data_IF_395808985459
#
_entry.id   IF_395808985459
#
_cell.length_a   1.000
_cell.length_b   1.000
_cell.length_c   1.000
_cell.angle_alpha   90.00
_cell.angle_beta   90.00
_cell.angle_gamma   90.00
#
_symmetry.space_group_name_H-M   'P 1'
#
loop_
_entity.id
_entity.type
_entity.pdbx_description
1 polymer ?
#
# COMPACT_ATOMS: atom_id res chain seq x y z
N UNK A 1 -13.56 25.73 34.98
CA UNK A 1 -15.51 25.61 34.23
C UNK A 1 -15.64 25.81 33.14
N UNK A 2 -15.12 26.80 32.00
CA UNK A 2 -14.72 27.04 30.74
C UNK A 2 -15.14 25.78 29.86
N UNK A 3 -14.02 24.33 30.15
CA UNK A 3 -13.85 23.17 29.37
C UNK A 3 -15.12 22.33 29.58
N UNK A 4 -15.75 22.75 31.24
CA UNK A 4 -17.20 21.69 30.99
C UNK A 4 -18.62 22.44 29.99
N UNK A 5 -18.39 23.69 30.27
CA UNK A 5 -19.18 24.29 29.25
C UNK A 5 -19.38 24.22 27.74
N UNK A 6 -18.32 23.86 27.56
CA UNK A 6 -17.75 23.93 25.96
C UNK A 6 -17.87 22.23 25.42
N UNK A 7 -18.03 21.18 26.28
CA UNK A 7 -17.80 20.02 26.41
C UNK A 7 -19.61 19.57 26.45
N UNK A 8 -19.91 20.10 27.51
CA UNK A 8 -21.73 20.50 27.46
C UNK A 8 -22.80 20.84 26.45
N UNK A 9 -22.35 21.79 25.72
CA UNK A 9 -22.78 22.37 24.07
C UNK A 9 -22.35 21.55 23.09
N UNK A 10 -21.05 20.70 23.08
CA UNK A 10 -21.25 20.01 21.82
C UNK A 10 -21.91 18.88 22.05
N UNK A 11 -22.05 18.26 23.86
CA UNK A 11 -23.02 17.29 23.47
C UNK A 11 -24.73 17.30 23.54
N UNK A 12 -25.02 18.85 23.97
CA UNK A 12 -26.19 19.40 23.66
C UNK A 12 -26.27 19.21 21.96
N UNK A 13 -25.64 19.63 21.02
CA UNK A 13 -25.71 19.89 19.34
C UNK A 13 -25.53 18.78 19.00
N UNK A 14 -24.73 17.61 19.34
CA UNK A 14 -24.80 16.23 18.56
C UNK A 14 -26.29 15.77 18.88
N UNK A 15 -26.86 15.81 20.43
CA UNK A 15 -28.17 15.41 20.72
C UNK A 15 -28.82 15.97 19.82
N UNK A 16 -29.14 17.11 19.64
CA UNK A 16 -30.13 17.88 18.91
C UNK A 16 -30.25 17.13 17.51
N UNK A 17 -29.12 16.88 16.81
CA UNK A 17 -28.49 16.70 15.86
C UNK A 17 -29.25 15.15 15.04
N UNK A 18 -29.00 14.12 16.58
CA UNK A 18 -29.28 12.45 16.61
C UNK A 18 -31.27 12.34 16.94
N UNK A 19 -31.42 13.77 17.59
CA UNK A 19 -33.25 13.97 17.17
C UNK A 19 -33.54 14.51 16.16
N UNK A 20 -33.06 15.24 14.79
CA UNK A 20 -33.43 15.50 13.96
C UNK A 20 -33.79 14.17 12.73
N UNK A 21 -34.78 14.07 12.72
CA UNK A 21 -34.71 12.66 11.62
C UNK A 21 -33.93 12.57 10.64
N UNK A 22 -34.20 13.77 9.81
CA UNK A 22 -33.36 14.47 8.06
C UNK A 22 -31.58 14.55 8.87
N UNK A 23 -31.32 15.33 9.50
CA UNK A 23 -30.04 14.90 10.05
C UNK A 23 -29.38 13.38 10.09
N UNK A 24 -30.06 12.64 11.17
CA UNK A 24 -30.01 11.52 11.48
C UNK A 24 -29.88 10.55 10.26
N UNK A 25 -30.48 10.59 9.01
CA UNK A 25 -31.24 10.06 7.85
C UNK A 25 -29.92 9.99 7.18
N UNK A 26 -29.17 11.52 6.86
CA UNK A 26 -28.20 12.23 6.34
C UNK A 26 -26.87 11.54 6.99
N UNK A 27 -26.62 11.52 8.39
CA UNK A 27 -25.29 10.87 8.52
C UNK A 27 -25.45 9.37 8.35
N UNK A 28 -26.90 8.92 8.64
CA UNK A 28 -27.18 6.84 8.76
C UNK A 28 -27.25 6.48 7.21
N UNK A 29 -26.85 7.42 6.13
CA UNK A 29 -26.54 7.29 4.89
C UNK A 29 -24.83 7.44 4.63
N UNK A 30 -24.27 8.68 5.09
CA UNK A 30 -22.84 9.06 4.56
C UNK A 30 -22.49 7.34 5.77
N UNK A 31 -22.40 7.00 6.66
CA UNK A 31 -21.93 5.91 7.71
C UNK A 31 -21.32 4.94 6.93
N UNK A 32 -23.46 4.63 6.24
CA UNK A 32 -23.28 3.21 5.63
C UNK A 32 -21.90 3.26 3.86
N UNK A 33 -22.26 4.29 3.19
CA UNK A 33 -21.40 4.84 2.20
C UNK A 33 -19.78 4.35 2.53
N UNK A 34 -19.42 4.90 3.83
CA UNK A 34 -17.75 5.27 4.33
C UNK A 34 -17.67 3.62 4.71
N UNK A 35 -18.95 3.03 5.45
CA UNK A 35 -18.34 1.22 5.70
C UNK A 35 -18.51 0.80 4.25
N UNK A 36 -19.48 0.95 3.33
CA UNK A 36 -19.14 -0.16 2.15
C UNK A 36 -17.91 0.40 1.13
N UNK A 37 -17.47 1.48 1.78
CA UNK A 37 -16.25 1.82 0.19
C UNK A 37 -15.02 1.67 1.07
N UNK A 38 -14.69 1.93 2.27
CA UNK A 38 -13.29 2.30 3.19
C UNK A 38 -12.62 0.99 3.13
N UNK A 39 -13.01 0.13 2.81
CA UNK A 39 -12.85 -1.06 3.32
C UNK A 39 -11.22 -1.32 2.37
N UNK A 40 -11.77 -0.94 1.29
CA UNK A 40 -10.04 -1.12 -0.09
C UNK A 40 -9.49 -0.26 0.35
N UNK A 41 -9.28 0.95 0.88
CA UNK A 41 -8.19 1.99 1.16
C UNK A 41 -7.58 1.49 3.03
N UNK A 42 -8.42 0.79 3.97
CA UNK A 42 -7.87 0.22 4.92
C UNK A 42 -7.03 -0.98 4.52
N UNK A 43 -7.43 -1.63 3.40
CA UNK A 43 -6.48 -3.21 2.79
C UNK A 43 -5.41 -2.56 2.47
N UNK A 44 -5.50 -1.44 1.94
CA UNK A 44 -4.34 -0.95 1.05
C UNK A 44 -3.27 -0.50 2.16
N UNK A 45 -4.25 0.34 3.21
CA UNK A 45 -3.10 0.82 3.90
C UNK A 45 -2.58 -0.31 5.08
N UNK A 46 -2.89 -0.90 5.15
CA UNK A 46 -2.53 -2.58 6.03
C UNK A 46 -1.61 -3.08 5.20
N UNK A 47 -1.89 -3.47 3.48
CA UNK A 47 -0.63 -3.86 3.31
C UNK A 47 0.33 -3.10 3.08
N UNK A 48 0.60 -1.49 3.05
CA UNK A 48 1.70 -0.66 2.94
C UNK A 48 2.34 -0.98 4.47
N UNK A 49 1.23 -0.93 5.04
CA UNK A 49 2.34 -1.45 6.84
C UNK A 49 2.57 -2.42 7.97
N UNK A 50 2.50 -3.32 6.29
CA UNK A 50 3.60 -4.83 6.60
C UNK A 50 4.70 -4.66 7.11
N UNK A 51 5.27 -4.91 8.08
CA UNK A 51 6.60 -5.37 8.32
C UNK A 51 7.14 -6.91 8.31
N UNK A 52 8.61 -6.41 8.00
CA UNK A 52 8.82 -7.93 7.97
C UNK A 52 8.63 -8.85 6.83
N UNK A 53 7.87 -8.44 5.58
CA UNK A 53 7.39 -9.54 4.53
C UNK A 53 8.06 -9.05 3.12
N UNK A 54 8.04 -10.19 3.06
CA UNK A 54 8.52 -10.07 0.77
C UNK A 54 7.46 -9.41 0.00
N UNK A 55 7.33 -8.41 0.49
CA UNK A 55 5.83 -7.82 -0.12
C UNK A 55 6.24 -6.37 -1.70
N UNK A 56 7.39 -6.15 -1.21
CA UNK A 56 8.11 -5.17 -2.37
C UNK A 56 7.59 -5.52 -3.83
N UNK A 57 7.72 -6.67 -4.27
CA UNK A 57 7.03 -6.90 -5.77
C UNK A 57 5.84 -6.69 -5.80
N UNK A 58 5.11 -6.70 -4.92
CA UNK A 58 3.30 -6.53 -5.31
C UNK A 58 3.09 -4.66 -5.13
N UNK A 59 4.27 -4.39 -4.83
CA UNK A 59 3.52 -2.48 -4.33
C UNK A 59 2.59 -1.68 -5.82
N UNK A 60 3.49 -2.29 -7.24
CA UNK A 60 2.71 -1.30 -8.00
C UNK A 60 1.54 -2.06 -8.87
N UNK A 61 1.69 -3.73 -8.37
CA UNK A 61 0.02 -3.91 -8.63
C UNK A 61 -0.89 -3.29 -7.60
N UNK A 62 -0.83 -3.09 -6.26
CA UNK A 62 -2.02 -2.57 -5.35
C UNK A 62 -2.22 -0.88 -5.79
N UNK A 63 -1.00 -0.53 -5.97
CA UNK A 63 -1.09 0.98 -6.77
C UNK A 63 -2.07 1.03 -7.46
N UNK A 64 -1.74 0.02 -8.92
CA UNK A 64 -2.65 -0.22 -10.05
C UNK A 64 -4.13 -0.53 -10.04
N UNK A 65 -4.31 -1.65 -8.63
CA UNK A 65 -5.53 -1.83 -8.15
C UNK A 65 -6.26 -0.42 -7.52
N UNK A 66 -5.71 -0.10 -6.80
CA UNK A 66 -6.05 1.29 -5.95
C UNK A 66 -6.61 2.26 -7.05
N UNK A 67 -5.50 2.39 -8.32
CA UNK A 67 -5.87 3.52 -9.37
C UNK A 67 -7.09 2.86 -9.95
N UNK A 68 -7.19 2.13 -10.21
CA UNK A 68 -8.97 1.60 -11.07
C UNK A 68 -9.78 1.73 -10.09
N UNK A 69 -9.50 1.04 -8.86
CA UNK A 69 -11.01 1.30 -7.95
C UNK A 69 -11.14 2.42 -7.81
N UNK A 70 -10.42 3.47 -7.50
CA UNK A 70 -10.80 4.94 -7.57
C UNK A 70 -11.44 5.99 -8.78
N UNK A 71 -10.91 5.03 -9.76
CA UNK A 71 -11.51 5.81 -11.38
C UNK A 71 -12.76 5.17 -11.26
N UNK A 72 -13.17 3.96 -10.87
CA UNK A 72 -14.45 3.36 -11.23
C UNK A 72 -15.40 4.12 -10.58
N UNK A 73 -15.23 4.42 -9.51
CA UNK A 73 -16.26 5.12 -8.40
C UNK A 73 -16.18 6.94 -8.47
N UNK A 74 -15.55 7.25 -9.14
CA UNK A 74 -15.48 8.80 -9.39
C UNK A 74 -16.19 8.97 -10.51
N UNK A 75 -16.32 8.21 -11.71
CA UNK A 75 -16.91 7.81 -13.07
C UNK A 75 -18.53 6.96 -12.81
N UNK A 76 -18.29 6.75 -11.79
CA UNK A 76 -19.93 5.82 -11.02
C UNK A 76 -20.97 6.89 -11.14
N UNK A 77 -21.88 6.11 -11.71
CA UNK A 77 -23.36 6.65 -11.85
C UNK A 77 -24.26 5.78 -10.58
N UNK A 78 -23.46 5.21 -10.01
CA UNK A 78 -23.66 3.79 -9.45
C UNK A 78 -23.21 3.63 -8.47
N UNK A 79 -23.97 3.47 -6.91
CA UNK A 79 -23.18 2.77 -5.76
C UNK A 79 -23.80 1.71 -5.46
N UNK A 80 -24.18 0.83 -6.02
CA UNK A 80 -25.01 -0.77 -5.52
C UNK A 80 -26.52 -0.07 -4.76
N UNK A 81 -27.29 -1.25 -4.88
CA UNK A 81 -29.00 -1.25 -4.77
C UNK A 81 -29.03 -1.12 -3.33
N UNK A 82 -27.79 -1.51 -2.03
CA UNK A 82 -28.19 -1.03 -1.14
C UNK A 82 -28.33 0.30 -0.70
N UNK A 83 -27.01 1.22 -1.27
CA UNK A 83 -27.27 2.30 -1.02
C UNK A 83 -28.80 3.08 -1.31
N UNK A 84 -28.88 3.21 -2.83
CA UNK A 84 -29.85 2.98 -3.13
C UNK A 84 -31.55 3.18 -2.55
N UNK A 85 -31.76 1.65 -2.02
CA UNK A 85 -32.68 0.96 -1.64
C UNK A 85 -32.66 2.34 0.35
N UNK A 86 -31.26 2.20 1.07
CA UNK A 86 -31.14 3.08 2.23
C UNK A 86 -31.37 4.64 1.94
N UNK A 87 -31.02 5.15 0.80
CA UNK A 87 -31.47 6.59 0.62
C UNK A 87 -33.07 6.77 0.04
N UNK A 88 -33.38 5.88 -0.64
CA UNK A 88 -34.80 5.81 -1.30
C UNK A 88 -35.92 5.41 0.41
N UNK A 89 -35.44 5.04 0.98
CA UNK A 89 -36.08 4.24 2.53
C UNK A 89 -36.23 5.66 3.41
N UNK A 90 -34.95 5.98 3.19
CA UNK A 90 -35.30 7.90 4.28
C UNK A 90 -35.70 8.79 3.57
N UNK A 91 -36.28 8.33 2.27
CA UNK A 91 -37.20 9.62 1.56
C UNK A 91 -36.16 11.06 1.19
N UNK A 92 -35.15 10.05 0.31
CA UNK A 92 -33.62 11.44 0.22
C UNK A 92 -34.00 11.02 -1.34
N UNK A 93 -33.18 12.37 -2.26
CA UNK A 93 -33.19 11.78 -3.34
C UNK A 93 -31.49 10.97 -3.58
N UNK A 94 -31.82 9.67 -4.18
CA UNK A 94 -30.42 9.39 -4.32
C UNK A 94 -29.29 10.21 -5.22
N UNK A 95 -29.66 11.13 -6.39
CA UNK A 95 -28.99 11.46 -6.95
C UNK A 95 -28.15 12.47 -6.32
N UNK A 96 -28.60 13.16 -5.40
CA UNK A 96 -28.00 14.37 -4.65
C UNK A 96 -26.98 13.70 -3.79
N UNK A 97 -26.97 12.47 -3.38
CA UNK A 97 -26.16 11.68 -2.21
C UNK A 97 -24.56 10.81 -3.75
N UNK A 98 -25.16 10.56 -4.61
CA UNK A 98 -24.48 9.92 -5.89
C UNK A 98 -23.29 10.85 -6.09
N UNK A 99 -23.82 12.20 -6.08
CA UNK A 99 -23.12 13.90 -6.78
C UNK A 99 -21.78 13.69 -5.37
N UNK A 100 -22.29 13.76 -3.59
CA UNK A 100 -21.57 13.99 -2.93
C UNK A 100 -20.70 12.51 -2.82
N UNK A 101 -20.88 11.06 -3.10
CA UNK A 101 -20.20 10.30 -3.29
C UNK A 101 -19.07 10.23 -4.61
N UNK A 102 -19.26 10.78 -5.54
CA UNK A 102 -18.16 10.94 -7.21
C UNK A 102 -17.66 11.92 -6.48
N UNK A 103 -17.92 13.14 -5.51
CA UNK A 103 -16.90 14.09 -4.90
C UNK A 103 -16.05 13.51 -4.30
N UNK A 104 -16.51 12.70 -3.43
CA UNK A 104 -15.45 12.06 -2.10
C UNK A 104 -14.29 10.73 -3.05
N UNK A 105 -14.91 10.37 -4.00
CA UNK A 105 -13.71 9.48 -4.90
C UNK A 105 -12.95 10.70 -5.63
N UNK A 106 -13.71 11.66 -6.22
CA UNK A 106 -12.87 12.46 -6.84
C UNK A 106 -11.71 13.37 -5.78
N UNK A 107 -12.01 13.66 -4.39
CA UNK A 107 -11.23 14.18 -3.81
C UNK A 107 -10.08 13.06 -3.25
N UNK A 108 -10.21 11.65 -3.19
CA UNK A 108 -9.07 10.76 -3.00
C UNK A 108 -8.33 11.30 -4.40
N UNK A 109 -9.11 10.63 -4.96
CA UNK A 109 -8.05 10.81 -6.51
C UNK A 109 -7.17 11.79 -7.25
N UNK A 110 -7.95 13.11 -6.27
CA UNK A 110 -7.14 14.34 -6.53
C UNK A 110 -5.54 13.79 -5.36
N UNK A 111 -5.97 13.71 -4.25
CA UNK A 111 -4.57 13.41 -3.18
C UNK A 111 -3.63 12.31 -3.36
N UNK A 112 -3.75 11.12 -4.45
CA UNK A 112 -3.54 9.56 -4.79
C UNK A 112 -2.90 10.51 -6.12
N UNK A 113 -3.18 10.91 -6.92
CA UNK A 113 -2.78 11.84 -7.94
C UNK A 113 -1.43 12.65 -7.80
N UNK A 114 -2.01 13.20 -6.70
CA UNK A 114 -0.40 14.53 -6.16
C UNK A 114 0.82 13.50 -6.15
N UNK A 115 0.88 12.84 -5.83
CA UNK A 115 1.64 11.40 -4.61
C UNK A 115 2.17 10.18 -5.69
N UNK A 116 1.38 9.59 -6.22
CA UNK A 116 1.66 8.19 -7.05
C UNK A 116 2.37 8.16 -8.20
N UNK A 117 1.96 8.75 -9.18
CA UNK A 117 1.92 8.70 -10.90
C UNK A 117 3.78 9.41 -11.04
N UNK A 118 4.04 10.29 -9.92
CA UNK A 118 5.68 11.22 -10.42
C UNK A 118 6.10 10.51 -8.77
N UNK A 119 5.94 9.37 -8.09
CA UNK A 119 6.71 8.85 -7.21
C UNK A 119 8.19 8.65 -7.48
N UNK A 120 9.27 8.77 -7.27
CA UNK A 120 10.49 8.78 -7.73
C UNK A 120 10.79 7.18 -7.79
N UNK A 121 10.28 6.46 -6.49
CA UNK A 121 10.72 5.14 -6.52
C UNK A 121 9.32 3.97 -7.47
N UNK A 122 8.29 4.61 -8.10
CA UNK A 122 7.50 4.04 -8.81
C UNK A 122 8.83 3.10 -10.05
N UNK A 123 9.49 3.58 -11.48
CA UNK A 123 10.22 2.61 -11.65
C UNK A 123 10.76 1.34 -11.56
N UNK A 124 11.45 1.43 -10.27
CA UNK A 124 12.00 -0.05 -9.07
C UNK A 124 10.13 -0.38 -8.77
N UNK A 125 9.58 -0.16 -8.17
CA UNK A 125 8.37 -0.88 -7.65
C UNK A 125 7.38 -1.78 -9.23
N UNK A 126 7.71 -0.85 -10.38
CA UNK A 126 7.05 -1.83 -11.43
C UNK A 126 8.48 -3.13 -11.96
N UNK A 127 9.69 -2.35 -11.59
CA UNK A 127 10.38 -3.36 -11.93
C UNK A 127 10.64 -5.03 -11.12
N UNK A 128 10.72 -4.11 -9.76
CA UNK A 128 10.73 -5.35 -9.01
C UNK A 128 9.32 -6.52 -8.97
N UNK A 129 8.04 -6.62 -9.74
CA UNK A 129 7.25 -7.26 -10.22
C UNK A 129 8.06 -8.28 -10.70
N UNK A 130 8.96 -8.35 -11.62
CA UNK A 130 9.69 -9.57 -12.00
C UNK A 130 9.81 -10.71 -10.79
N UNK A 131 9.89 -10.57 -9.91
CA UNK A 131 10.57 -10.91 -8.64
C UNK A 131 9.43 -12.17 -8.29
N UNK A 132 7.94 -11.94 -8.31
CA UNK A 132 6.60 -12.46 -8.52
C UNK A 132 6.49 -13.41 -9.34
N UNK A 133 6.81 -14.88 -9.39
CA UNK A 133 6.45 -15.55 -10.41
C UNK A 133 4.92 -15.36 -11.14
N UNK A 134 3.90 -15.10 -10.81
CA UNK A 134 2.81 -14.53 -11.55
C UNK A 134 3.12 -13.47 -12.28
N UNK A 135 3.38 -12.95 -11.95
CA UNK A 135 3.38 -11.59 -12.99
C UNK A 135 4.35 -12.02 -14.24
N UNK A 136 5.25 -12.86 -14.31
CA UNK A 136 6.11 -12.96 -15.35
C UNK A 136 5.09 -14.24 -16.04
N UNK A 137 4.78 -15.09 -15.28
CA UNK A 137 3.79 -16.12 -16.31
C UNK A 137 2.67 -15.18 -16.73
N UNK A 138 1.82 -14.37 -16.64
CA UNK A 138 0.43 -13.94 -16.76
C UNK A 138 1.23 -13.16 -17.35
N UNK A 139 2.41 -12.47 -17.52
CA UNK A 139 3.33 -11.86 -18.88
C UNK A 139 3.18 -11.89 -20.23
N UNK A 140 2.86 -10.69 -21.30
CA UNK A 140 3.28 -10.69 -22.74
C UNK A 140 4.79 -11.57 -22.58
N UNK A 141 5.34 -11.23 -24.05
CA UNK A 141 6.28 -11.67 -24.96
C UNK A 141 7.28 -10.28 -23.95
N UNK A 142 6.72 -9.11 -23.95
CA UNK A 142 7.57 -8.55 -23.60
C UNK A 142 8.30 -7.58 -22.01
N UNK A 143 6.65 -8.76 -20.88
CA UNK A 143 7.31 -8.65 -19.68
C UNK A 143 8.56 -9.95 -19.29
N UNK A 144 8.96 -11.07 -20.56
CA UNK A 144 9.90 -11.64 -20.34
C UNK A 144 11.01 -11.01 -20.91
N UNK A 145 11.15 -10.23 -21.21
CA UNK A 145 12.35 -9.25 -21.74
C UNK A 145 13.23 -8.42 -20.44
N UNK A 146 14.54 -8.92 -20.27
CA UNK A 146 14.95 -8.67 -18.51
C UNK A 146 15.51 -7.31 -18.87
N UNK A 147 15.56 -6.65 -20.16
CA UNK A 147 16.03 -5.18 -20.56
C UNK A 147 15.04 -3.97 -19.87
N UNK A 148 13.57 -4.53 -19.98
CA UNK A 148 13.01 -3.42 -19.31
C UNK A 148 12.93 -3.36 -18.03
N UNK A 149 13.61 -4.06 -17.33
CA UNK A 149 13.94 -3.81 -15.93
C UNK A 149 15.25 -3.25 -15.75
N UNK A 150 16.04 -2.66 -16.25
CA UNK A 150 17.09 -2.18 -16.01
C UNK A 150 17.52 -1.38 -14.73
N UNK A 151 16.88 -1.02 -14.24
CA UNK A 151 16.43 0.06 -13.27
C UNK A 151 16.97 -1.04 -11.26
N UNK A 152 16.97 -2.19 -12.00
CA UNK A 152 17.41 -3.54 -10.90
C UNK A 152 18.72 -3.10 -11.58
N UNK A 153 20.08 -2.74 -10.65
CA UNK A 153 21.21 -2.61 -10.56
C UNK A 153 22.19 -3.79 -11.68
N UNK A 154 21.41 -5.09 -11.25
CA UNK A 154 21.86 -6.04 -11.70
C UNK A 154 21.69 -6.47 -13.47
N UNK A 155 20.48 -5.98 -13.65
CA UNK A 155 20.00 -6.17 -14.75
C UNK A 155 20.95 -5.03 -15.75
N UNK A 156 21.55 -3.84 -15.30
CA UNK A 156 22.21 -3.24 -16.40
C UNK A 156 23.11 -3.90 -17.07
N UNK A 157 24.34 -4.45 -16.16
CA UNK A 157 25.04 -5.26 -16.62
C UNK A 157 24.59 -6.64 -16.91
N UNK A 158 24.32 -7.46 -17.63
CA UNK A 158 23.35 -8.43 -17.91
C UNK A 158 24.58 -9.66 -18.30
N UNK A 159 25.18 -10.68 -17.05
CA UNK A 159 26.10 -12.03 -17.67
C UNK A 159 25.43 -12.74 -18.38
N UNK A 160 26.27 -13.40 -19.32
CA UNK A 160 25.65 -14.54 -19.76
C UNK A 160 24.89 -15.83 -19.47
N UNK A 161 25.60 -15.66 -17.45
CA UNK A 161 24.86 -16.65 -16.72
C UNK A 161 23.59 -16.05 -16.48
N UNK A 162 23.23 -15.17 -15.80
CA UNK A 162 22.07 -14.23 -16.19
C UNK A 162 21.04 -14.86 -17.26
N UNK A 163 21.24 -14.48 -17.96
CA UNK A 163 20.47 -14.02 -18.99
C UNK A 163 20.07 -16.00 -19.21
N UNK A 164 20.86 -16.69 -19.28
CA UNK A 164 20.61 -18.15 -18.99
C UNK A 164 19.31 -18.86 -17.62
N UNK A 165 19.37 -18.06 -16.62
CA UNK A 165 19.06 -18.42 -15.48
C UNK A 165 17.23 -17.92 -15.77
N UNK A 166 17.48 -16.35 -16.25
CA UNK A 166 16.57 -15.45 -16.94
C UNK A 166 15.43 -16.49 -17.64
N UNK A 167 15.72 -16.84 -18.51
CA UNK A 167 15.46 -17.54 -19.75
C UNK A 167 14.53 -18.80 -18.92
N UNK A 168 15.72 -19.73 -17.96
CA UNK A 168 14.75 -21.01 -17.50
C UNK A 168 13.69 -19.90 -16.69
N UNK A 169 14.13 -19.01 -15.30
CA UNK A 169 12.86 -18.82 -15.03
C UNK A 169 12.10 -18.76 -15.61
N UNK A 170 11.60 -17.87 -16.26
CA UNK A 170 10.60 -16.96 -17.66
C UNK A 170 9.55 -18.32 -18.68
N UNK A 171 10.54 -19.54 -18.45
CA UNK A 171 10.01 -20.93 -19.10
C UNK A 171 9.78 -21.87 -17.74
N UNK A 172 9.87 -21.52 -16.83
CA UNK A 172 8.82 -22.22 -15.15
C UNK A 172 7.52 -22.37 -15.13
N UNK A 173 6.83 -23.30 -15.21
CA UNK A 173 5.18 -23.61 -14.94
C UNK A 173 5.00 -23.21 -13.60
N UNK A 174 4.49 -21.92 -13.06
CA UNK A 174 4.31 -21.22 -12.01
C UNK A 174 2.74 -21.38 -11.33
N UNK A 175 2.47 -21.84 -12.39
CA UNK A 175 0.52 -21.96 -12.22
C UNK A 175 0.13 -22.58 -10.92
N UNK A 176 0.45 -23.17 -10.28
CA UNK A 176 -0.09 -23.62 -9.03
C UNK A 176 0.66 -23.08 -7.81
N UNK A 177 1.07 -22.22 -7.89
CA UNK A 177 1.25 -20.69 -6.28
C UNK A 177 0.62 -20.47 -5.86
N UNK A 178 -0.43 -20.66 -4.59
CA UNK A 178 -1.44 -20.33 -4.02
C UNK A 178 -0.51 -18.68 -3.28
N UNK A 179 -0.73 -18.78 -1.87
CA UNK A 179 -0.41 -17.96 -1.07
C UNK A 179 1.06 -18.83 -0.73
N UNK A 180 1.76 -18.58 -1.59
CA UNK A 180 3.10 -18.94 -0.98
C UNK A 180 3.92 -17.54 -0.44
N UNK A 181 4.82 -18.22 0.72
CA UNK A 181 5.44 -17.41 1.15
C UNK A 181 6.56 -16.72 -0.03
N UNK A 182 6.78 -15.71 -0.67
CA UNK A 182 7.88 -15.23 -1.71
C UNK A 182 9.17 -15.53 -1.69
N UNK A 183 9.50 -15.11 0.03
CA UNK A 183 10.96 -15.61 0.19
C UNK A 183 11.46 -17.52 0.12
N UNK A 184 9.95 -18.48 0.51
CA UNK A 184 10.41 -19.47 0.28
C UNK A 184 10.62 -19.59 -1.07
N UNK A 185 9.92 -19.65 -1.97
CA UNK A 185 9.78 -19.65 -3.44
C UNK A 185 11.62 -19.08 -3.79
N UNK A 186 11.66 -18.14 -3.34
CA UNK A 186 13.11 -18.03 -3.88
C UNK A 186 14.61 -18.66 -3.05
N UNK A 187 14.08 -19.11 -2.16
CA UNK A 187 15.08 -20.56 -1.38
C UNK A 187 14.98 -21.43 -2.22
N UNK A 188 14.07 -22.10 -2.60
CA UNK A 188 14.03 -23.41 -2.90
C UNK A 188 14.68 -22.66 -4.30
N UNK A 189 14.67 -21.58 -5.45
CA UNK A 189 14.94 -21.64 -6.56
C UNK A 189 16.92 -21.51 -6.17
N UNK A 190 16.98 -21.34 -5.27
CA UNK A 190 18.66 -20.96 -5.33
C UNK A 190 19.47 -22.34 -5.96
N UNK A 191 18.91 -23.23 -5.88
CA UNK A 191 20.22 -23.78 -6.71
C UNK A 191 20.17 -24.41 -8.03
N UNK A 192 19.06 -23.74 -8.44
CA UNK A 192 18.40 -24.08 -10.58
C UNK A 192 18.88 -22.67 -10.91
N UNK A 193 18.30 -21.65 -9.65
CA UNK A 193 18.47 -19.78 -10.44
C UNK A 193 19.61 -19.26 -9.44
N UNK A 194 20.87 -20.00 -9.04
CA UNK A 194 21.66 -19.27 -7.67
C UNK A 194 22.14 -17.60 -8.05
N UNK A 195 22.12 -17.11 -9.16
CA UNK A 195 22.57 -15.30 -9.60
C UNK A 195 21.07 -14.76 -9.29
N UNK A 196 19.57 -15.08 -9.96
CA UNK A 196 18.73 -14.77 -10.27
C UNK A 196 17.80 -14.61 -8.87
N UNK A 197 17.91 -15.81 -7.98
CA UNK A 197 17.66 -15.75 -6.54
C UNK A 197 17.87 -15.14 -5.44
N UNK A 198 19.25 -14.89 -5.26
CA UNK A 198 20.37 -13.74 -4.74
C UNK A 198 19.93 -12.42 -5.15
N UNK A 199 19.86 -11.88 -5.95
CA UNK A 199 19.16 -10.91 -6.45
C UNK A 199 17.46 -10.81 -6.04
N UNK A 200 17.12 -11.57 -6.51
CA UNK A 200 15.38 -11.52 -5.66
C UNK A 200 15.22 -11.42 -4.62
N UNK A 201 16.03 -11.82 -3.41
CA UNK A 201 16.23 -11.90 -1.95
C UNK A 201 16.69 -10.32 -1.75
N UNK A 202 17.29 -9.96 -2.66
CA UNK A 202 17.77 -8.65 -1.87
C UNK A 202 17.07 -7.50 -2.38
N UNK A 203 15.54 -7.86 -3.17
CA UNK A 203 14.34 -6.54 -3.54
C UNK A 203 13.55 -6.96 -2.86
N UNK A 204 13.53 -8.39 -2.65
CA UNK A 204 11.96 -8.61 -2.42
C UNK A 204 11.69 -7.90 -0.80
N UNK A 205 12.56 -7.98 -0.12
CA UNK A 205 12.71 -8.14 1.21
C UNK A 205 12.67 -5.72 1.33
N UNK A 206 12.64 -5.26 0.52
CA UNK A 206 12.96 -3.70 0.77
C UNK A 206 11.61 -3.14 1.04
N UNK A 207 11.75 -2.33 2.02
CA UNK A 207 11.05 -1.70 2.89
C UNK A 207 10.08 -0.48 2.12
N UNK A 208 8.65 -0.82 2.15
CA UNK A 208 7.53 -0.51 1.16
C UNK A 208 6.76 1.20 2.18
N UNK A 209 7.18 1.17 3.16
CA UNK A 209 6.71 2.34 3.88
C UNK A 209 7.85 3.09 4.82
N UNK A 210 7.46 4.13 4.29
CA UNK A 210 8.55 5.23 5.05
C UNK A 210 8.30 5.47 6.69
N UNK A 211 7.18 5.19 6.75
CA UNK A 211 6.62 4.93 8.21
C UNK A 211 7.03 4.60 9.41
N UNK A 212 8.23 3.33 9.08
CA UNK A 212 9.09 2.64 9.73
C UNK A 212 10.28 3.20 9.69
N UNK A 213 10.86 4.09 8.69
CA UNK A 213 12.06 4.98 8.75
C UNK A 213 11.95 6.20 9.38
N UNK A 214 10.48 6.89 9.60
CA UNK A 214 10.26 8.15 10.42
C UNK A 214 10.02 7.75 11.50
N UNK A 215 9.22 7.01 11.99
CA UNK A 215 9.50 6.19 13.15
C UNK A 215 10.64 5.87 14.33
N UNK A 216 11.40 5.38 13.19
CA UNK A 216 13.09 5.33 13.60
C UNK A 216 13.55 6.55 13.62
N UNK A 217 13.56 7.50 12.59
CA UNK A 217 14.17 9.07 13.09
C UNK A 217 13.18 9.62 14.10
N UNK A 218 11.74 9.20 14.23
CA UNK A 218 11.45 9.87 15.65
C UNK A 218 11.99 9.36 17.03
N UNK A 219 12.39 8.02 16.91
CA UNK A 219 12.65 7.28 18.12
C UNK A 219 14.69 7.66 18.38
N UNK A 220 14.76 7.73 17.09
CA UNK A 220 16.16 8.45 16.82
C UNK A 220 16.13 9.88 17.49
N UNK A 221 15.45 10.44 16.68
CA UNK A 221 15.28 12.40 17.88
C UNK A 221 14.69 11.58 19.32
N UNK A 222 13.92 11.32 19.62
CA UNK A 222 13.77 11.08 21.05
C UNK A 222 15.09 10.27 21.74
N UNK A 223 16.03 9.28 21.14
CA UNK A 223 17.61 9.35 21.85
C UNK A 223 18.21 10.35 21.83
N UNK A 224 18.06 11.07 20.67
CA UNK A 224 19.06 12.46 20.74
C UNK A 224 18.26 13.61 21.49
N UNK A 225 16.91 13.58 21.65
CA UNK A 225 16.57 14.91 22.59
C UNK A 225 17.74 14.56 24.23
N UNK A 226 17.63 16.27 24.67
CA UNK A 226 18.07 17.09 25.49
C UNK A 226 17.88 16.14 27.00
N UNK A 227 17.36 15.30 27.05
CA UNK A 227 17.09 14.95 28.35
C UNK A 227 18.24 13.53 28.56
N UNK A 228 19.28 13.23 27.33
CA UNK A 228 20.44 11.87 27.95
C UNK A 228 21.82 12.59 27.31
N UNK A 229 22.61 13.36 27.87
CA UNK A 229 23.82 13.33 27.02
C UNK A 229 25.08 12.66 26.94
N UNK A 230 24.57 11.08 26.75
CA UNK A 230 26.00 10.19 26.69
C UNK A 230 26.21 9.58 25.38
N UNK A 231 25.43 9.71 24.37
CA UNK A 231 25.56 8.71 23.35
C UNK A 231 26.27 9.32 21.84
N UNK A 232 27.54 9.11 21.55
CA UNK A 232 28.25 9.79 20.72
C UNK A 232 27.75 9.59 19.07
N UNK A 233 27.68 9.98 18.60
CA UNK A 233 27.56 9.67 16.94
C UNK A 233 27.45 8.61 16.22
N UNK A 234 29.14 8.02 17.10
CA UNK A 234 29.12 6.28 16.51
C UNK A 234 28.97 5.50 17.42
N UNK A 235 28.53 5.49 18.57
CA UNK A 235 27.54 4.68 19.21
C UNK A 235 25.68 4.82 18.32
N UNK A 236 25.69 5.87 18.26
CA UNK A 236 24.28 5.97 17.34
C UNK A 236 24.48 5.45 16.46
N UNK A 237 25.17 5.74 15.20
CA UNK A 237 25.24 4.74 14.05
C UNK A 237 25.27 3.49 14.20
N UNK A 238 25.75 3.17 15.28
CA UNK A 238 26.02 1.33 15.40
C UNK A 238 24.83 0.73 15.69
N UNK A 239 24.18 2.02 16.84
CA UNK A 239 22.79 0.93 17.44
C UNK A 239 21.64 1.29 16.62
N UNK A 240 21.59 2.20 15.46
CA UNK A 240 20.77 1.87 14.27
C UNK A 240 21.11 1.02 13.61
N UNK A 241 22.24 0.67 13.42
CA UNK A 241 22.64 -0.43 12.44
C UNK A 241 22.16 -1.45 13.43
N UNK A 242 21.97 -1.72 14.17
CA UNK A 242 22.17 -2.84 14.95
C UNK A 242 20.19 -3.40 15.13
N UNK A 243 19.67 -1.78 15.21
CA UNK A 243 18.22 -2.00 15.26
C UNK A 243 17.59 -2.25 13.78
N UNK A 244 17.73 -1.79 12.67
CA UNK A 244 17.85 -2.67 11.33
C UNK A 244 18.50 -3.68 10.69
N UNK A 245 19.26 -4.39 11.22
CA UNK A 245 20.35 -5.69 10.64
C UNK A 245 19.79 -6.51 12.16
N UNK A 246 19.23 -6.04 13.35
CA UNK A 246 19.43 -6.96 14.25
C UNK A 246 18.31 -8.67 14.22
N UNK A 247 18.00 -8.86 13.26
CA UNK A 247 16.77 -9.85 13.18
C UNK A 247 17.30 -10.88 12.42
N UNK A 248 18.56 -11.31 12.71
CA UNK A 248 19.23 -12.30 12.23
C UNK A 248 20.17 -13.14 13.55
N UNK A 249 18.78 -13.59 14.60
CA UNK A 249 19.76 -14.76 15.66
C UNK A 249 18.70 -15.54 15.45
#
# INVERSE_FOLDING_TARGET
>A
EFNNDKKHNTLAAINSCLENEQELGIITIYLNFISSYAKEFVQDLDFFQQLKKPVFPFVELRLQQLTAYIETYRNSDDFGLFLENLINSLRFNTHEFYSIFRAAFEAAYAKFAAHIPNHPARPLFHACQVFDPKFIHSGDVLRKNIRQYSIIKEFDNLSDELIREWGIYCGLDNELLGEMELDQYWVDKATQLPILSNIAMDYIWLPISSCTVERSFSMYNSLLDSDRQNLSQDSLKRLNMIYFNGVKI
#
